data_IF_033459416877
#
_entry.id   IF_033459416877
#
_cell.length_a   1.000
_cell.length_b   1.000
_cell.length_c   1.000
_cell.angle_alpha   90.00
_cell.angle_beta   90.00
_cell.angle_gamma   90.00
#
_symmetry.space_group_name_H-M   'P 1'
#
loop_
_entity.id
_entity.type
_entity.pdbx_description
1 polymer ?
#
# COMPACT_ATOMS: atom_id res chain seq x y z
N UNK A 1 -8.14 -23.62 6.24
CA UNK A 1 -8.18 -22.01 7.01
C UNK A 1 -7.43 -21.76 8.27
N UNK A 2 -6.78 -20.99 7.74
CA UNK A 2 -5.47 -20.83 8.68
C UNK A 2 -5.61 -19.02 9.35
N UNK A 3 -6.17 -18.23 8.94
CA UNK A 3 -6.50 -17.03 9.51
C UNK A 3 -7.64 -16.60 9.84
N UNK A 4 -7.89 -17.20 11.23
CA UNK A 4 -9.48 -17.32 12.39
C UNK A 4 -8.99 -16.66 13.62
N UNK A 5 -8.69 -15.55 14.14
CA UNK A 5 -8.70 -15.09 14.62
C UNK A 5 -8.99 -13.13 14.82
N UNK A 6 -10.44 -12.81 14.49
CA UNK A 6 -10.27 -11.49 13.56
C UNK A 6 -11.08 -10.29 14.84
N UNK A 7 -10.88 -9.17 14.71
CA UNK A 7 -10.79 -8.28 15.64
C UNK A 7 -12.30 -7.97 14.94
N UNK A 8 -13.26 -8.84 15.30
CA UNK A 8 -14.73 -9.39 14.29
C UNK A 8 -15.89 -8.52 14.24
N UNK A 9 -16.13 -7.21 15.76
CA UNK A 9 -16.93 -6.85 15.59
C UNK A 9 -17.00 -5.30 15.41
N UNK A 10 -15.99 -4.66 14.71
CA UNK A 10 -15.80 -3.10 15.01
C UNK A 10 -16.22 -2.43 13.34
N UNK A 11 -15.78 -3.69 12.48
CA UNK A 11 -15.87 -3.14 11.06
C UNK A 11 -16.56 -3.99 10.16
N UNK A 12 -17.75 -3.77 9.91
CA UNK A 12 -18.66 -4.27 9.21
C UNK A 12 -18.32 -4.50 7.79
N UNK A 13 -17.81 -3.76 7.04
CA UNK A 13 -17.09 -4.04 5.74
C UNK A 13 -15.67 -4.11 5.31
N UNK A 14 -15.03 -4.56 6.21
CA UNK A 14 -13.69 -4.91 6.50
C UNK A 14 -13.58 -5.89 7.19
N UNK A 15 -12.96 -7.25 6.64
CA UNK A 15 -12.50 -8.21 7.28
C UNK A 15 -10.89 -7.59 7.90
N UNK A 16 -10.38 -7.84 8.98
CA UNK A 16 -9.24 -8.05 9.13
C UNK A 16 -8.73 -9.14 10.22
N UNK A 17 -7.79 -9.60 9.50
CA UNK A 17 -7.23 -11.27 10.18
C UNK A 17 -5.82 -11.09 9.98
N UNK A 18 -5.54 -11.98 11.32
CA UNK A 18 -3.40 -12.03 11.49
C UNK A 18 -3.23 -13.02 11.43
N UNK A 19 -2.38 -13.86 11.17
CA UNK A 19 -1.27 -14.90 10.97
C UNK A 19 0.11 -14.93 11.23
N UNK A 20 0.81 -15.00 12.38
CA UNK A 20 1.86 -15.49 12.34
C UNK A 20 2.78 -14.04 12.11
N UNK A 21 2.65 -13.01 11.89
CA UNK A 21 3.33 -11.92 11.53
C UNK A 21 2.58 -11.19 9.89
N UNK A 22 1.37 -12.27 9.99
CA UNK A 22 0.62 -11.29 8.02
C UNK A 22 -0.39 -10.71 8.61
N UNK A 23 -0.83 -9.36 8.38
CA UNK A 23 -1.77 -8.75 8.40
C UNK A 23 -2.80 -8.84 7.61
N UNK A 24 -3.81 -9.89 6.93
CA UNK A 24 -5.12 -9.05 5.73
C UNK A 24 -5.79 -8.28 6.02
N UNK A 25 -5.95 -7.26 5.38
CA UNK A 25 -7.05 -5.95 5.42
C UNK A 25 -7.65 -6.84 3.82
N UNK A 26 -9.30 -7.14 4.16
CA UNK A 26 -9.79 -7.42 2.80
C UNK A 26 -10.96 -6.68 3.12
N UNK A 27 -11.01 -6.09 1.61
CA UNK A 27 -12.39 -4.67 1.14
C UNK A 27 -13.48 -5.63 0.91
N UNK A 28 -14.64 -5.65 2.39
CA UNK A 28 -15.78 -6.62 2.01
C UNK A 28 -16.64 -5.75 1.57
N UNK A 29 -17.15 -5.88 0.38
CA UNK A 29 -18.20 -5.12 -0.64
C UNK A 29 -18.49 -6.41 -1.73
N UNK A 30 -19.17 -7.56 -1.13
CA UNK A 30 -18.52 -8.27 -3.13
C UNK A 30 -19.88 -8.13 -3.72
N UNK A 31 -20.82 -7.55 -3.05
CA UNK A 31 -22.52 -7.08 -3.73
C UNK A 31 -21.88 -6.08 -5.04
N UNK A 32 -20.73 -5.54 -4.50
CA UNK A 32 -20.49 -3.82 -5.52
C UNK A 32 -19.54 -4.03 -6.05
N UNK A 33 -18.64 -5.01 -6.39
CA UNK A 33 -17.33 -5.53 -6.83
C UNK A 33 -16.08 -5.06 -5.68
N UNK A 34 -16.47 -4.87 -4.57
CA UNK A 34 -15.70 -4.10 -3.25
C UNK A 34 -14.99 -2.96 -3.96
N UNK A 35 -16.19 -1.78 -4.75
CA UNK A 35 -16.30 -0.54 -4.83
C UNK A 35 -15.66 0.26 -3.30
N UNK A 36 -14.98 0.92 -2.83
CA UNK A 36 -14.89 1.77 -1.98
C UNK A 36 -15.95 2.92 -2.09
N UNK A 37 -16.35 3.24 -0.57
CA UNK A 37 -17.00 4.82 -0.91
C UNK A 37 -15.81 5.70 0.48
N UNK A 38 -16.14 6.71 0.98
CA UNK A 38 -15.53 7.30 1.99
C UNK A 38 -14.81 6.22 3.26
N UNK A 39 -16.61 5.96 3.50
CA UNK A 39 -16.19 5.36 5.05
C UNK A 39 -15.40 4.25 4.58
N UNK A 40 -15.82 3.09 3.27
CA UNK A 40 -14.88 2.19 3.43
C UNK A 40 -13.28 2.58 3.31
N UNK A 41 -13.00 3.80 2.77
CA UNK A 41 -11.43 4.44 3.10
C UNK A 41 -10.97 4.49 4.40
N UNK A 42 -11.52 4.78 5.19
CA UNK A 42 -11.81 5.24 6.49
C UNK A 42 -11.03 4.20 7.07
N UNK A 43 -12.11 2.94 7.14
CA UNK A 43 -12.04 1.51 7.84
C UNK A 43 -10.36 1.20 7.31
N UNK A 44 -10.46 1.20 5.86
CA UNK A 44 -8.98 0.27 5.38
C UNK A 44 -7.92 1.51 6.65
N UNK A 45 -8.07 3.06 6.27
CA UNK A 45 -7.07 3.60 6.67
C UNK A 45 -6.84 3.27 9.01
N UNK A 46 -7.59 2.67 9.52
CA UNK A 46 -7.67 2.45 10.42
C UNK A 46 -7.08 1.38 10.39
N UNK A 47 -7.63 0.34 9.92
CA UNK A 47 -6.95 -1.07 9.59
C UNK A 47 -5.43 -0.64 9.74
N UNK A 48 -4.69 -0.11 8.78
CA UNK A 48 -3.39 0.15 8.28
C UNK A 48 -2.42 1.09 9.48
N UNK A 49 -3.47 1.51 10.16
CA UNK A 49 -2.81 2.47 11.37
C UNK A 49 -2.44 1.06 12.58
N UNK A 50 -3.34 0.29 12.86
CA UNK A 50 -3.28 -0.30 13.59
C UNK A 50 -2.51 -1.35 13.11
N UNK A 51 -2.04 -1.66 11.87
CA UNK A 51 -0.87 -2.48 11.11
C UNK A 51 0.72 -1.93 11.52
N UNK A 52 0.68 -0.45 11.54
CA UNK A 52 1.40 0.57 11.62
C UNK A 52 2.39 0.43 12.98
N UNK A 53 1.26 0.86 14.31
CA UNK A 53 1.82 0.91 16.02
C UNK A 53 2.09 -0.74 16.24
N UNK A 54 2.15 -1.95 15.31
CA UNK A 54 2.14 -3.28 16.22
C UNK A 54 3.06 -4.20 15.61
N UNK A 55 4.55 -4.20 16.52
CA UNK A 55 5.68 -4.78 16.19
C UNK A 55 4.97 -6.30 15.23
N UNK A 56 4.26 -6.90 16.30
CA UNK A 56 3.73 -8.43 15.77
C UNK A 56 3.47 -8.83 14.30
N UNK A 57 3.30 -7.30 13.89
CA UNK A 57 2.94 -7.33 12.09
C UNK A 57 3.98 -6.90 11.63
N UNK A 58 4.41 -8.17 10.68
CA UNK A 58 5.76 -7.63 9.62
C UNK A 58 5.59 -7.57 8.33
N UNK A 59 4.30 -8.01 7.63
CA UNK A 59 3.90 -8.27 6.25
C UNK A 59 2.31 -7.77 6.40
N UNK A 60 1.69 -6.57 4.90
CA UNK A 60 0.39 -6.84 5.25
C UNK A 60 0.08 -7.34 3.77
N UNK A 61 -1.15 -7.80 3.67
CA UNK A 61 -2.00 -8.65 3.00
C UNK A 61 -3.28 -7.13 2.16
N UNK A 62 -3.28 -6.80 1.03
CA UNK A 62 -4.64 -5.85 1.02
C UNK A 62 -5.14 -6.92 -0.16
N UNK A 63 -6.87 -7.21 -0.20
CA UNK A 63 -7.53 -8.16 -1.13
C UNK A 63 -8.54 -7.41 -1.42
N UNK A 64 -9.57 -8.37 -1.78
CA UNK A 64 -11.04 -7.94 -1.79
C UNK A 64 -11.75 -9.61 -1.75
N UNK A 65 -12.79 -9.75 -0.92
CA UNK A 65 -14.02 -10.26 -0.37
C UNK A 65 -14.45 -10.50 -1.33
N UNK A 66 -14.41 -12.19 -1.57
CA UNK A 66 -14.98 -12.91 -2.62
C UNK A 66 -14.05 -13.63 -4.08
N UNK A 67 -14.95 -13.97 -5.16
CA UNK A 67 -13.97 -14.68 -6.05
C UNK A 67 -13.88 -13.43 -7.57
N UNK A 68 -14.62 -12.65 -7.65
CA UNK A 68 -15.03 -11.50 -8.69
C UNK A 68 -14.29 -10.22 -8.49
N UNK A 69 -13.71 -9.51 -7.56
CA UNK A 69 -13.24 -8.43 -7.47
C UNK A 69 -12.06 -8.43 -6.24
N UNK A 70 -10.71 -7.50 -6.61
CA UNK A 70 -10.30 -7.16 -5.81
C UNK A 70 -10.38 -5.76 -5.48
N UNK A 71 -11.07 -4.86 -6.40
CA UNK A 71 -11.74 -3.38 -6.06
C UNK A 71 -11.96 -2.79 -7.79
N UNK A 72 -13.26 -2.87 -7.32
CA UNK A 72 -13.64 -1.93 -9.12
C UNK A 72 -13.48 -0.46 -8.91
N UNK A 73 -12.82 0.07 -7.73
CA UNK A 73 -12.51 1.49 -7.78
C UNK A 73 -13.45 2.52 -7.31
N UNK A 74 -13.68 3.77 -7.31
CA UNK A 74 -14.86 4.19 -6.10
C UNK A 74 -16.01 3.98 -6.80
N UNK A 75 -17.19 3.83 -5.76
CA UNK A 75 -18.52 3.46 -5.83
C UNK A 75 -19.56 4.73 -6.52
N UNK A 76 -19.78 4.67 -7.64
CA UNK A 76 -20.43 5.32 -8.20
C UNK A 76 -22.01 6.07 -7.77
N UNK A 77 -22.39 5.07 -6.98
CA UNK A 77 -23.53 5.52 -6.10
C UNK A 77 -23.32 6.59 -5.19
N UNK A 78 -22.43 6.88 -4.64
CA UNK A 78 -22.21 7.42 -3.53
C UNK A 78 -21.04 8.90 -4.31
N UNK A 79 -20.88 8.77 -5.58
CA UNK A 79 -20.43 10.35 -6.29
C UNK A 79 -21.74 11.07 -6.90
N UNK A 80 -21.79 12.34 -6.24
CA UNK A 80 -22.48 13.47 -6.48
C UNK A 80 -22.49 13.91 -7.19
N UNK A 81 -22.99 15.08 -7.80
CA UNK A 81 -22.43 16.10 -8.73
C UNK A 81 -21.24 17.17 -8.00
N UNK A 82 -21.17 17.10 -7.21
CA UNK A 82 -19.81 17.74 -6.36
C UNK A 82 -18.55 16.29 -6.04
N UNK A 83 -18.88 15.35 -6.16
CA UNK A 83 -17.80 14.19 -6.40
C UNK A 83 -17.98 13.10 -5.15
N UNK A 84 -16.91 12.53 -4.75
CA UNK A 84 -17.20 12.18 -3.15
C UNK A 84 -17.44 13.08 -2.01
N UNK A 85 -18.21 12.84 -0.97
CA UNK A 85 -18.38 13.40 0.30
C UNK A 85 -18.06 12.99 1.40
N UNK A 86 -17.26 13.50 2.26
CA UNK A 86 -16.56 12.65 3.45
C UNK A 86 -18.46 12.95 4.61
N UNK A 87 -18.18 12.13 5.73
CA UNK A 87 -19.74 12.48 6.55
C UNK A 87 -19.77 14.17 7.02
N UNK A 88 -18.93 14.39 7.22
CA UNK A 88 -19.12 15.83 7.20
C UNK A 88 -19.53 16.59 6.27
N UNK A 89 -19.90 16.21 4.95
CA UNK A 89 -20.55 16.66 3.77
C UNK A 89 -19.18 17.19 3.23
N UNK A 90 -18.14 17.29 3.35
CA UNK A 90 -16.99 17.99 2.78
C UNK A 90 -16.65 16.96 1.49
N UNK A 91 -16.57 17.75 0.16
CA UNK A 91 -15.83 17.10 -0.36
C UNK A 91 -14.28 17.12 -0.82
N UNK A 92 -14.35 15.55 -0.42
CA UNK A 92 -12.88 14.83 -0.73
C UNK A 92 -12.51 13.53 -1.19
N UNK A 93 -11.37 13.40 -1.46
CA UNK A 93 -11.02 12.05 -1.98
C UNK A 93 -9.77 11.67 -1.02
N UNK A 94 -10.75 11.17 0.14
CA UNK A 94 -9.79 10.40 1.02
C UNK A 94 -8.89 8.89 0.98
N UNK A 95 -9.48 8.44 -0.09
CA UNK A 95 -8.60 7.47 -0.76
C UNK A 95 -6.85 7.71 -1.23
N UNK A 96 -6.76 9.01 -1.78
CA UNK A 96 -5.72 9.49 -1.56
C UNK A 96 -4.71 9.50 -0.15
N UNK A 97 -5.17 9.31 0.62
CA UNK A 97 -4.78 9.53 2.08
C UNK A 97 -4.07 8.01 2.71
N UNK A 98 -5.24 7.10 2.01
CA UNK A 98 -5.18 5.65 2.15
C UNK A 98 -3.75 5.05 0.52
N UNK A 99 -4.10 5.77 -0.06
CA UNK A 99 -2.47 5.56 -1.14
C UNK A 99 -1.20 6.27 -0.44
N UNK A 100 -1.07 7.76 -0.18
CA UNK A 100 0.23 7.60 1.19
C UNK A 100 0.27 6.69 2.08
N UNK A 101 -0.69 6.58 2.81
CA UNK A 101 -0.53 5.21 3.93
C UNK A 101 0.43 4.12 3.51
N UNK A 102 -0.24 3.00 2.09
CA UNK A 102 0.04 2.44 1.99
C UNK A 102 1.45 2.53 1.38
N UNK A 103 1.57 3.76 0.74
CA UNK A 103 3.53 3.88 0.71
C UNK A 103 4.50 4.43 1.75
N UNK A 104 3.99 4.92 2.74
CA UNK A 104 4.77 5.66 3.68
C UNK A 104 4.69 5.20 4.79
N UNK A 105 3.77 3.36 5.01
CA UNK A 105 3.33 2.58 6.23
C UNK A 105 5.01 1.70 5.99
N UNK A 106 5.94 1.66 7.44
CA UNK A 106 7.19 0.65 7.20
C UNK A 106 7.00 -0.54 6.84
N UNK A 107 6.44 -0.95 6.17
CA UNK A 107 6.33 -2.55 6.15
C UNK A 107 5.60 -2.96 4.59
N UNK A 108 6.03 -4.19 4.19
CA UNK A 108 5.54 -4.50 2.84
C UNK A 108 3.96 -4.30 3.31
N UNK A 109 3.51 -3.86 1.65
CA UNK A 109 1.94 -4.43 2.16
C UNK A 109 2.28 -5.08 0.43
N UNK A 110 1.23 -5.77 0.18
CA UNK A 110 1.11 -7.05 -1.09
C UNK A 110 0.05 -6.91 -1.80
N UNK A 111 -0.50 -6.46 -2.68
CA UNK A 111 -1.63 -6.98 -3.34
C UNK A 111 -2.39 -8.08 -3.88
N UNK A 112 -2.99 -8.43 -3.03
CA UNK A 112 -3.75 -10.19 -3.66
C UNK A 112 -4.66 -9.72 -4.31
N UNK A 113 -4.60 -9.94 -6.03
CA UNK A 113 -5.48 -9.64 -6.47
C UNK A 113 -6.49 -11.08 -7.34
N UNK A 114 -7.86 -11.42 -6.67
CA UNK A 114 -8.49 -11.93 -6.82
C UNK A 114 -9.86 -11.89 -7.59
N UNK A 115 -9.53 -10.59 -8.28
CA UNK A 115 -10.66 -10.74 -9.16
C UNK A 115 -10.29 -8.98 -10.10
N UNK A 116 -11.48 -8.69 -10.51
CA UNK A 116 -11.15 -7.62 -10.94
C UNK A 116 -10.43 -6.07 -10.11
N UNK A 117 -9.52 -5.54 -10.62
CA UNK A 117 -8.96 -4.11 -10.23
C UNK A 117 -8.86 -3.27 -11.02
N UNK A 118 -9.94 -2.43 -11.19
CA UNK A 118 -10.29 -1.44 -12.25
C UNK A 118 -10.61 -0.22 -11.38
N UNK A 119 -9.82 0.89 -12.16
CA UNK A 119 -10.10 2.32 -11.61
C UNK A 119 -9.13 2.63 -10.69
N UNK A 120 -9.66 2.89 -9.31
CA UNK A 120 -9.38 3.10 -8.10
C UNK A 120 -8.45 1.55 -7.38
N UNK A 121 -9.51 0.59 -7.60
CA UNK A 121 -8.88 -0.77 -7.62
C UNK A 121 -7.52 -0.81 -8.01
N UNK A 122 -7.32 -0.52 -9.26
CA UNK A 122 -5.86 -0.78 -10.50
C UNK A 122 -5.31 0.17 -9.00
N UNK A 123 -5.64 1.30 -8.96
CA UNK A 123 -4.85 2.10 -7.91
C UNK A 123 -4.39 1.96 -6.66
N UNK A 124 -5.03 1.26 -6.47
CA UNK A 124 -4.67 0.48 -4.76
C UNK A 124 -3.59 -1.15 -5.70
N UNK A 125 -3.65 -1.48 -6.48
CA UNK A 125 -3.09 -2.16 -6.78
C UNK A 125 -1.50 -1.94 -6.79
N UNK A 126 -1.76 -1.01 -7.47
CA UNK A 126 -0.35 -0.13 -7.97
C UNK A 126 0.92 0.37 -7.23
N UNK A 127 0.04 1.08 -6.12
CA UNK A 127 0.42 1.78 -4.99
C UNK A 127 1.26 0.65 -3.80
N UNK A 128 0.52 -0.62 -4.14
CA UNK A 128 1.19 -1.88 -3.33
C UNK A 128 2.25 -2.45 -3.61
N UNK A 129 3.57 -2.64 -2.80
CA UNK A 129 4.92 -3.25 -2.86
C UNK A 129 4.98 -3.99 -3.57
N UNK A 130 4.22 -4.92 -3.99
CA UNK A 130 4.31 -6.41 -4.59
C UNK A 130 2.66 -6.84 -5.03
N UNK A 131 2.89 -7.45 -6.22
CA UNK A 131 1.31 -7.72 -6.15
C UNK A 131 1.38 -9.30 -6.82
N UNK A 132 0.65 -10.05 -6.23
CA UNK A 132 -0.03 -11.63 -7.10
C UNK A 132 -0.99 -11.74 -7.22
N UNK A 133 -1.54 -12.08 -8.48
CA UNK A 133 -2.92 -12.32 -8.71
C UNK A 133 -3.42 -13.62 -9.29
N UNK A 134 -4.90 -13.83 -9.41
CA UNK A 134 -5.38 -15.07 -10.02
C UNK A 134 -5.54 -14.90 -11.21
N UNK A 135 -5.70 -16.07 -12.39
CA UNK A 135 -5.77 -15.79 -13.61
C UNK A 135 -6.60 -15.34 -14.11
N UNK A 136 -7.88 -15.21 -13.43
CA UNK A 136 -9.06 -14.51 -13.85
C UNK A 136 -8.73 -13.26 -13.78
N UNK A 137 -7.98 -12.07 -12.82
CA UNK A 137 -8.15 -11.13 -12.78
C UNK A 137 -7.75 -10.34 -13.84
N UNK A 138 -8.73 -9.35 -13.83
CA UNK A 138 -8.80 -7.96 -14.95
C UNK A 138 -8.10 -6.87 -14.16
N UNK A 139 -7.27 -6.20 -14.83
CA UNK A 139 -6.84 -4.58 -14.58
C UNK A 139 -7.27 -3.35 -15.79
N UNK A 140 -7.40 -2.32 -15.01
CA UNK A 140 -7.61 -1.28 -16.04
C UNK A 140 -8.09 -0.04 -15.63
N UNK A 141 -7.78 1.13 -16.16
CA UNK A 141 -8.53 2.45 -15.63
C UNK A 141 -9.57 2.82 -16.83
N UNK A 142 -10.50 3.60 -15.95
CA UNK A 142 -11.83 3.45 -16.35
C UNK A 142 -12.11 5.07 -16.31
N UNK A 143 -11.53 5.98 -15.79
CA UNK A 143 -11.75 7.17 -15.42
C UNK A 143 -12.55 8.06 -15.88
N UNK A 144 -11.63 8.12 -17.76
CA UNK A 144 -11.86 9.06 -19.09
C UNK A 144 -13.36 8.39 -19.91
N UNK A 145 -13.61 6.99 -19.31
CA UNK A 145 -15.07 6.54 -19.57
C UNK A 145 -15.95 6.74 -19.31
N UNK A 146 -15.86 7.31 -17.38
CA UNK A 146 -16.94 6.94 -16.58
C UNK A 146 -16.95 8.60 -15.76
N UNK A 147 -16.21 9.70 -16.72
CA UNK A 147 -16.10 11.09 -16.16
C UNK A 147 -15.49 10.93 -14.70
N UNK A 148 -14.38 10.56 -14.84
CA UNK A 148 -13.42 10.89 -14.13
C UNK A 148 -11.44 10.79 -13.81
N UNK A 149 -10.94 11.24 -13.64
CA UNK A 149 -9.48 10.97 -13.95
C UNK A 149 -8.29 10.82 -12.89
N UNK A 150 -7.81 9.96 -13.42
CA UNK A 150 -6.75 9.94 -11.88
C UNK A 150 -6.74 10.92 -10.82
N UNK A 151 -6.94 10.20 -9.91
CA UNK A 151 -7.27 10.99 -8.35
C UNK A 151 -5.83 10.51 -7.80
N UNK A 152 -4.53 10.05 -7.95
CA UNK A 152 -3.22 10.09 -7.11
C UNK A 152 -2.40 9.30 -8.05
N UNK A 153 -2.20 8.51 -7.97
CA UNK A 153 -0.94 7.19 -8.38
C UNK A 153 -1.00 6.58 -9.72
N UNK A 154 -2.22 7.08 -9.67
CA UNK A 154 -2.89 5.93 -11.17
C UNK A 154 -2.34 6.21 -12.81
N UNK A 155 -1.74 7.34 -12.73
CA UNK A 155 -1.12 7.42 -13.80
C UNK A 155 0.89 7.94 -13.50
N UNK A 156 0.99 8.51 -13.00
CA UNK A 156 2.50 8.88 -12.79
C UNK A 156 3.10 7.67 -12.27
N UNK A 157 2.97 7.16 -11.01
CA UNK A 157 3.29 6.18 -10.97
C UNK A 157 3.31 4.47 -11.82
N UNK A 158 2.08 3.89 -12.30
CA UNK A 158 1.97 3.41 -13.17
C UNK A 158 2.99 3.70 -14.51
N UNK A 159 3.34 4.36 -14.90
CA UNK A 159 4.05 4.38 -15.79
C UNK A 159 5.82 4.15 -15.68
N UNK A 160 6.17 4.19 -14.17
CA UNK A 160 7.12 3.96 -13.88
C UNK A 160 7.49 1.94 -13.79
N UNK A 161 6.37 1.72 -13.56
CA UNK A 161 5.76 0.03 -13.74
C UNK A 161 5.51 -0.36 -14.99
N UNK A 162 5.04 0.04 -15.89
CA UNK A 162 4.75 -0.55 -17.41
C UNK A 162 5.27 0.70 -18.49
N UNK A 163 5.71 1.57 -17.92
CA UNK A 163 6.56 2.71 -18.93
C UNK A 163 4.95 3.64 -19.34
N UNK A 164 5.98 4.64 -20.25
CA UNK A 164 4.83 6.07 -20.69
C UNK A 164 3.54 5.76 -21.48
N UNK A 165 3.88 5.03 -22.74
CA UNK A 165 3.29 4.71 -24.03
C UNK A 165 2.26 3.63 -23.63
N UNK A 166 2.54 2.37 -22.62
CA UNK A 166 1.34 1.54 -22.10
C UNK A 166 0.46 2.58 -21.13
N UNK A 167 0.97 3.46 -20.12
CA UNK A 167 0.15 4.01 -19.37
C UNK A 167 -0.66 4.98 -20.36
N UNK A 168 -0.54 5.74 -21.09
CA UNK A 168 -0.92 6.16 -22.29
C UNK A 168 -2.13 5.59 -22.70
N UNK A 169 -1.85 4.15 -23.09
CA UNK A 169 -3.09 3.36 -23.74
C UNK A 169 -4.06 3.01 -22.99
N UNK A 170 -3.35 2.34 -21.20
CA UNK A 170 -4.29 1.97 -20.20
C UNK A 170 -5.30 2.86 -20.59
N UNK A 171 -4.78 4.72 -20.02
CA UNK A 171 -5.58 5.59 -19.77
C UNK A 171 -6.65 6.20 -20.45
N UNK A 172 -6.16 6.08 -22.11
CA UNK A 172 -7.14 6.72 -23.50
C UNK A 172 -8.02 6.25 -23.85
N UNK A 173 -7.53 4.76 -24.33
CA UNK A 173 -8.01 3.43 -24.35
C UNK A 173 -9.44 2.58 -23.51
N UNK A 174 -9.19 2.74 -21.77
CA UNK A 174 -10.03 2.24 -21.08
C UNK A 174 -9.93 0.61 -21.47
N UNK A 175 -8.76 0.25 -21.56
CA UNK A 175 -8.90 -0.98 -22.09
C UNK A 175 -8.90 -1.88 -20.92
N UNK A 176 -9.11 -3.35 -20.88
CA UNK A 176 -8.63 -4.09 -19.30
C UNK A 176 -7.65 -5.24 -19.69
N UNK A 177 -6.97 -5.45 -19.09
CA UNK A 177 -6.00 -6.72 -19.37
C UNK A 177 -6.03 -7.30 -18.39
N UNK A 178 -5.60 -9.50 -18.95
CA UNK A 178 -5.35 -10.33 -18.00
C UNK A 178 -4.66 -10.57 -17.59
N UNK A 179 -4.54 -10.63 -16.19
CA UNK A 179 -3.41 -10.97 -15.36
C UNK A 179 -2.19 -11.43 -16.34
N UNK A 180 -2.33 -12.16 -17.25
CA UNK A 180 -0.63 -12.09 -17.43
C UNK A 180 -0.26 -11.28 -18.65
N UNK A 181 -1.29 -10.51 -19.11
CA UNK A 181 -1.21 -9.23 -19.96
C UNK A 181 -0.37 -8.50 -18.74
N UNK A 182 -0.93 -8.24 -17.63
CA UNK A 182 -0.50 -7.10 -16.58
C UNK A 182 0.58 -7.55 -16.09
N UNK A 183 1.29 -8.95 -15.91
CA UNK A 183 2.43 -9.80 -15.55
C UNK A 183 3.35 -9.47 -16.54
N UNK A 184 3.16 -9.78 -17.83
CA UNK A 184 4.01 -9.10 -18.92
C UNK A 184 4.62 -7.90 -19.29
N UNK A 185 4.07 -7.01 -18.75
CA UNK A 185 3.83 -5.72 -18.69
C UNK A 185 4.68 -5.18 -17.45
N UNK A 186 4.66 -5.72 -16.52
CA UNK A 186 5.21 -5.46 -15.43
C UNK A 186 4.50 -4.71 -14.18
N UNK A 187 3.08 -5.02 -14.33
CA UNK A 187 2.28 -3.93 -13.60
C UNK A 187 1.83 -5.09 -12.40
N UNK A 188 1.94 -6.11 -12.31
CA UNK A 188 2.02 -6.85 -10.92
C UNK A 188 2.86 -8.55 -11.21
N UNK A 189 3.54 -8.95 -10.42
CA UNK A 189 4.74 -9.57 -10.22
C UNK A 189 4.97 -11.39 -10.73
N UNK A 190 3.12 -11.51 -10.31
CA UNK A 190 2.78 -13.26 -10.58
C UNK A 190 1.79 -13.27 -10.63
N UNK A 191 1.11 -14.10 -11.61
CA UNK A 191 -0.08 -14.85 -11.83
C UNK A 191 0.09 -16.39 -11.64
N UNK A 192 -1.07 -16.89 -10.49
CA UNK A 192 -1.12 -18.18 -10.03
C UNK A 192 -2.83 -18.43 -10.52
N UNK A 193 -3.08 -19.60 -10.67
CA UNK A 193 -4.12 -19.99 -10.29
C UNK A 193 -5.12 -19.65 -8.76
N UNK A 194 -6.92 -19.29 -9.33
CA UNK A 194 -7.63 -18.49 -8.32
C UNK A 194 -7.44 -19.75 -6.93
N UNK A 195 -7.11 -21.23 -7.38
CA UNK A 195 -7.43 -21.75 -5.57
C UNK A 195 -5.77 -21.79 -5.01
N UNK A 196 -4.86 -21.03 -5.85
CA UNK A 196 -3.54 -20.93 -5.05
C UNK A 196 -3.14 -19.67 -4.84
N UNK A 197 -3.59 -18.69 -5.11
CA UNK A 197 -3.70 -17.69 -5.16
C UNK A 197 -3.42 -16.87 -3.55
N UNK A 198 -3.79 -17.57 -2.44
CA UNK A 198 -3.88 -16.94 -0.81
C UNK A 198 -2.18 -17.99 -0.36
N UNK A 199 -1.69 -19.24 -0.78
CA UNK A 199 -1.21 -19.96 -0.83
C UNK A 199 0.37 -19.43 -0.96
N UNK A 200 0.46 -19.46 -2.59
CA UNK A 200 1.41 -18.36 -2.96
C UNK A 200 1.98 -16.65 -2.42
N UNK A 201 0.79 -16.09 -1.79
CA UNK A 201 0.72 -15.02 -1.31
C UNK A 201 1.51 -14.82 -0.08
N UNK A 202 0.78 -15.93 1.14
CA UNK A 202 1.13 -16.41 2.24
C UNK A 202 2.55 -16.81 2.09
N UNK A 203 3.69 -17.43 1.27
CA UNK A 203 4.51 -18.33 0.85
C UNK A 203 5.85 -16.71 1.01
N UNK A 204 4.87 -15.85 0.13
CA UNK A 204 5.84 -14.75 -0.24
C UNK A 204 6.23 -13.51 0.95
N UNK A 205 5.05 -13.74 2.02
CA UNK A 205 5.20 -12.97 2.63
C UNK A 205 6.36 -13.72 3.94
N UNK A 206 6.55 -14.84 4.02
CA UNK A 206 7.19 -15.55 4.96
C UNK A 206 8.32 -15.78 4.37
N UNK A 207 8.86 -15.57 2.91
CA UNK A 207 9.94 -15.41 2.82
C UNK A 207 10.67 -13.67 3.12
N UNK A 208 9.61 -12.93 2.84
CA UNK A 208 9.60 -11.42 3.04
C UNK A 208 10.43 -11.56 4.88
N UNK A 209 9.44 -12.06 5.73
CA UNK A 209 9.68 -12.46 7.48
C UNK A 209 11.04 -13.12 7.77
N UNK A 210 11.63 -13.95 6.63
CA UNK A 210 13.00 -14.31 6.86
C UNK A 210 13.96 -13.31 6.23
N UNK A 211 13.60 -12.02 6.48
CA UNK A 211 14.97 -10.64 6.13
C UNK A 211 14.83 -9.91 7.33
N UNK A 212 15.95 -9.05 7.13
CA UNK A 212 15.76 -8.20 8.02
C UNK A 212 14.66 -7.08 7.87
N UNK A 213 13.66 -6.48 8.65
CA UNK A 213 12.56 -5.61 8.98
C UNK A 213 12.98 -4.31 8.49
N UNK A 214 14.23 -3.66 8.95
CA UNK A 214 15.13 -2.90 8.90
C UNK A 214 15.40 -2.19 7.55
N UNK A 215 16.25 -3.53 6.79
CA UNK A 215 17.05 -3.35 5.53
C UNK A 215 15.33 -2.89 4.62
N UNK A 216 14.50 -4.21 4.79
CA UNK A 216 13.24 -3.67 4.15
C UNK A 216 12.33 -2.69 4.07
N UNK A 217 12.67 -1.89 5.00
CA UNK A 217 11.83 -0.70 5.34
C UNK A 217 12.84 0.37 4.55
N UNK A 218 14.53 0.49 4.85
CA UNK A 218 15.15 1.42 3.99
C UNK A 218 14.89 1.23 2.88
N UNK A 219 14.58 -0.18 2.03
CA UNK A 219 14.55 -0.41 1.07
C UNK A 219 13.52 0.60 0.23
N UNK A 220 12.07 0.60 1.04
CA UNK A 220 11.09 0.88 0.44
C UNK A 220 11.16 2.27 0.56
N UNK A 221 12.04 2.97 1.27
CA UNK A 221 12.21 4.33 1.66
C UNK A 221 13.00 4.84 0.60
N UNK A 222 13.81 4.41 0.37
CA UNK A 222 14.59 4.40 -0.83
C UNK A 222 13.97 4.64 -2.19
N UNK A 223 13.25 3.74 -2.69
CA UNK A 223 12.94 3.40 -3.72
C UNK A 223 11.62 4.59 -3.85
N UNK A 224 10.64 5.03 -2.96
CA UNK A 224 9.60 5.93 -2.76
C UNK A 224 10.05 7.31 -2.80
N UNK A 225 11.09 7.35 -2.44
CA UNK A 225 12.02 8.98 -1.71
C UNK A 225 12.19 9.76 -3.27
N UNK A 226 12.65 9.19 -4.54
CA UNK A 226 12.72 9.76 -5.66
C UNK A 226 11.31 9.90 -6.27
N UNK A 227 10.94 9.46 -6.00
CA UNK A 227 8.98 9.81 -6.31
C UNK A 227 8.23 10.38 -5.64
N UNK A 228 8.79 10.43 -4.42
CA UNK A 228 7.47 11.32 -3.79
C UNK A 228 8.18 12.80 -3.32
N UNK A 229 9.09 13.38 -3.87
CA UNK A 229 9.83 14.32 -3.72
C UNK A 229 10.77 14.53 -2.42
N UNK A 230 10.19 16.01 -1.68
CA UNK A 230 10.27 16.27 -1.19
C UNK A 230 10.09 15.38 0.48
N UNK A 231 8.80 15.05 0.29
CA UNK A 231 7.99 13.83 1.05
C UNK A 231 8.99 12.77 1.47
N UNK A 232 9.19 12.19 0.14
CA UNK A 232 10.17 10.92 0.45
C UNK A 232 11.32 11.32 1.19
N UNK A 233 11.75 12.30 0.69
CA UNK A 233 13.86 12.67 1.63
C UNK A 233 12.79 12.72 3.38
N UNK A 234 12.39 13.91 3.04
CA UNK A 234 11.41 13.92 4.63
C UNK A 234 11.22 12.85 5.75
N UNK A 235 10.62 11.70 4.83
CA UNK A 235 10.56 10.31 5.25
C UNK A 235 12.00 9.06 5.78
N UNK A 236 12.40 9.35 4.64
CA UNK A 236 13.86 9.13 4.85
C UNK A 236 15.15 9.63 5.64
N UNK A 237 14.80 10.86 5.72
CA UNK A 237 15.56 11.42 7.00
C UNK A 237 15.28 11.05 8.29
N UNK A 238 13.73 10.78 8.32
CA UNK A 238 13.04 11.05 9.79
C UNK A 238 13.70 9.27 10.03
N UNK A 239 13.52 8.17 9.21
CA UNK A 239 14.21 6.92 9.42
C UNK A 239 15.30 7.12 9.66
N UNK A 240 16.69 7.80 9.54
CA UNK A 240 17.95 7.93 9.66
C UNK A 240 17.72 8.75 11.13
N UNK A 241 17.31 9.69 10.91
CA UNK A 241 17.16 10.41 12.40
C UNK A 241 17.03 9.63 13.82
N UNK A 242 15.73 8.25 13.76
CA UNK A 242 15.67 7.80 14.48
C UNK A 242 16.74 6.79 14.59
N UNK A 243 17.32 5.94 14.06
CA UNK A 243 18.65 5.35 13.93
C UNK A 243 19.70 6.22 14.58
N UNK A 244 19.92 7.23 14.78
CA UNK A 244 20.73 8.00 14.93
C UNK A 244 20.69 8.21 16.44
N UNK A 245 19.18 8.27 16.73
CA UNK A 245 19.04 8.10 18.33
C UNK A 245 19.52 7.57 19.01
N UNK A 246 19.54 6.05 18.41
CA UNK A 246 19.97 4.77 18.73
C UNK A 246 21.80 5.14 19.39
N UNK A 247 22.52 5.45 18.61
CA UNK A 247 23.79 5.42 18.80
C UNK A 247 24.29 6.37 19.76
N UNK A 248 25.51 6.20 20.24
CA UNK A 248 25.98 6.54 21.58
C UNK A 248 26.77 8.40 21.12
N UNK A 249 26.86 8.05 20.09
CA UNK A 249 27.35 9.93 19.63
C UNK A 249 26.40 10.53 19.91
N UNK A 250 24.73 10.45 19.75
CA UNK A 250 23.55 10.99 19.80
C UNK A 250 23.21 10.97 21.62
N UNK A 251 23.71 10.19 22.22
CA UNK A 251 23.97 10.15 23.76
C UNK A 251 24.64 11.24 24.01
N UNK A 252 26.01 11.19 23.46
CA UNK A 252 27.05 12.28 23.45
C UNK A 252 26.62 13.70 23.45
N UNK A 253 25.93 14.11 22.52
CA UNK A 253 25.45 15.23 22.09
C UNK A 253 24.61 15.71 22.91
N UNK A 254 23.15 15.24 23.27
CA UNK A 254 22.49 14.65 24.64
C UNK A 254 23.09 15.63 25.80
N UNK A 255 24.16 14.61 26.45
CA UNK A 255 24.72 14.61 27.43
C UNK A 255 25.25 16.20 27.93
N UNK A 256 26.13 16.33 26.75
CA UNK A 256 26.85 17.09 26.42
C UNK A 256 25.99 18.95 26.60
N UNK A 257 24.71 19.14 26.09
CA UNK A 257 23.93 19.92 25.89
C UNK A 257 23.28 20.15 27.32
N UNK A 258 23.40 18.83 27.86
CA UNK A 258 22.43 19.41 29.54
C UNK A 258 23.86 19.66 30.40
N UNK A 259 25.01 18.95 30.54
CA UNK A 259 25.50 19.61 31.13
C UNK A 259 26.40 21.05 30.92
N UNK A 260 25.75 21.31 29.65
CA UNK A 260 26.54 22.63 29.62
C UNK A 260 27.98 22.88 29.44
N UNK A 261 28.76 21.50 28.79
CA UNK A 261 29.81 21.75 28.15
C UNK A 261 30.03 21.25 26.40
N UNK A 262 31.21 21.15 26.15
CA UNK A 262 31.03 20.98 25.01
C UNK A 262 31.30 19.15 24.39
N UNK A 263 30.32 18.86 23.80
CA UNK A 263 30.59 17.08 22.99
C UNK A 263 32.29 16.59 22.68
N UNK A 264 32.06 15.75 22.81
CA UNK A 264 33.56 14.90 22.69
C UNK A 264 32.95 13.97 21.94
N UNK A 265 32.79 14.05 20.52
CA UNK A 265 33.01 13.35 19.47
C UNK A 265 34.07 12.64 18.40
N UNK A 266 35.43 12.95 19.05
CA UNK A 266 36.57 12.44 18.85
C UNK A 266 36.55 10.97 19.64
N UNK A 267 35.84 10.67 20.09
CA UNK A 267 35.77 9.46 20.86
C UNK A 267 35.46 8.15 20.14
N UNK A 268 34.47 8.25 19.16
CA UNK A 268 33.20 7.84 18.49
C UNK A 268 34.00 7.66 16.68
N UNK A 269 34.12 5.94 16.28
CA UNK A 269 34.52 6.07 15.18
C UNK A 269 33.98 6.39 13.86
N UNK A 270 35.01 7.33 13.32
CA UNK A 270 34.91 7.97 12.02
C UNK A 270 34.08 7.06 10.99
N UNK A 271 33.38 7.04 10.06
CA UNK A 271 32.21 6.43 8.91
C UNK A 271 33.15 6.59 8.37
N UNK A 272 33.71 5.45 7.24
CA UNK A 272 34.47 5.24 6.07
C UNK A 272 33.69 6.21 5.18
N UNK A 273 34.30 7.18 4.69
CA UNK A 273 33.40 8.62 3.19
C UNK A 273 34.20 7.45 2.24
#
# INVERSE_FOLDING_TARGET
CLLSRGLGDVYKRQLFEQYKGIAKITINRPEVYNAFRPLTNHEMLDAFEICRGRDDIRVIILTGAGDKAFCSGGDQHYKTQGGYRDSDGTPRLNVLDLHKMIRSIPKPVVAMVNGYAIGGGNVLNVVCDLSIASENARFGQTGPKVGSFDGGFGSSYLARCVGQKKTREIWYLCRQYTAKEAEEMGMINKVVPFDRLEDETVEWCETMMKRSPFAIRMVKRCLNAELDGQRGLMELAGDATLMYYLMDEAQEGKNAFLEKRDPDFEQFPKFPG
#
